data_IF_956316570503
#
_entry.id   IF_956316570503
#
_cell.length_a   1.000
_cell.length_b   1.000
_cell.length_c   1.000
_cell.angle_alpha   90.00
_cell.angle_beta   90.00
_cell.angle_gamma   90.00
#
_symmetry.space_group_name_H-M   'P 1'
#
loop_
_entity.id
_entity.type
_entity.pdbx_description
1 polymer ?
#
# COMPACT_ATOMS: atom_id res chain seq x y z
N UNK A 1 47.77 3.12 -58.16
CA UNK A 1 46.42 3.71 -58.86
C UNK A 1 46.24 5.15 -57.84
N UNK A 2 45.87 6.17 -59.15
CA UNK A 2 45.28 7.36 -59.27
C UNK A 2 45.73 8.24 -58.40
N UNK A 3 45.58 9.71 -59.21
CA UNK A 3 46.24 11.34 -58.74
C UNK A 3 44.98 11.80 -57.85
N UNK A 4 45.15 12.72 -57.18
CA UNK A 4 45.07 14.40 -56.80
C UNK A 4 43.83 14.52 -56.11
N UNK A 5 43.80 15.65 -55.22
CA UNK A 5 42.78 17.11 -54.76
C UNK A 5 41.33 16.96 -54.26
N UNK A 6 41.36 17.91 -53.50
CA UNK A 6 40.46 18.48 -52.93
C UNK A 6 39.11 18.59 -53.10
N UNK A 7 37.64 18.79 -52.41
CA UNK A 7 37.49 19.93 -51.45
C UNK A 7 36.49 19.38 -50.63
N UNK A 8 35.89 20.84 -49.81
CA UNK A 8 35.31 21.46 -49.12
C UNK A 8 33.42 21.09 -50.20
N UNK A 9 32.77 20.34 -49.25
CA UNK A 9 31.08 20.92 -49.40
C UNK A 9 30.27 20.16 -48.71
N UNK A 10 29.40 20.78 -47.76
CA UNK A 10 28.25 21.13 -47.68
C UNK A 10 27.18 20.37 -47.19
N UNK A 11 26.53 20.38 -46.48
CA UNK A 11 24.65 20.22 -46.43
C UNK A 11 24.31 18.68 -46.03
N UNK A 12 23.93 18.13 -45.05
CA UNK A 12 22.20 18.09 -45.04
C UNK A 12 21.77 17.94 -43.56
N UNK A 13 21.15 18.40 -42.76
CA UNK A 13 19.85 18.80 -42.30
C UNK A 13 20.06 17.46 -40.99
N UNK A 14 19.64 18.14 -39.76
CA UNK A 14 19.17 16.98 -38.99
C UNK A 14 19.22 17.74 -37.12
N UNK A 15 18.05 19.45 -37.23
CA UNK A 15 18.16 19.93 -36.47
C UNK A 15 17.17 19.15 -35.15
N UNK A 16 17.35 18.32 -34.34
CA UNK A 16 16.93 17.87 -33.25
C UNK A 16 16.97 18.95 -31.87
N UNK A 17 15.65 20.16 -31.88
CA UNK A 17 15.68 20.79 -31.07
C UNK A 17 15.63 19.69 -29.22
N UNK A 18 16.39 19.79 -28.14
CA UNK A 18 15.77 19.93 -26.78
C UNK A 18 14.63 20.37 -26.53
N UNK A 19 13.78 19.99 -26.38
CA UNK A 19 12.02 20.45 -25.63
C UNK A 19 12.38 20.09 -23.95
N UNK A 20 12.89 20.99 -23.18
CA UNK A 20 12.64 20.95 -21.75
C UNK A 20 11.18 21.11 -21.62
N UNK A 21 10.43 19.81 -21.01
CA UNK A 21 9.10 19.51 -21.04
C UNK A 21 8.97 20.31 -18.87
N UNK A 22 8.44 20.81 -19.01
CA UNK A 22 8.25 21.67 -18.19
C UNK A 22 6.57 20.66 -17.07
N UNK A 23 6.65 19.98 -16.79
CA UNK A 23 5.23 19.51 -16.38
C UNK A 23 4.80 19.80 -15.09
N UNK A 24 3.71 20.71 -15.46
CA UNK A 24 2.99 20.89 -14.38
C UNK A 24 1.92 19.56 -13.89
N UNK A 25 1.74 19.69 -12.70
CA UNK A 25 0.96 18.47 -11.99
C UNK A 25 -0.63 19.30 -12.48
N UNK A 26 -1.11 18.15 -13.32
CA UNK A 26 -2.81 18.18 -13.53
C UNK A 26 -3.15 17.37 -12.26
N UNK A 27 -3.96 18.05 -12.21
CA UNK A 27 -5.39 17.54 -10.64
C UNK A 27 -6.11 16.31 -11.77
N UNK A 28 -5.50 15.26 -10.26
CA UNK A 28 -6.29 14.15 -10.90
C UNK A 28 -7.84 14.09 -10.10
N UNK A 29 -8.54 14.03 -11.65
CA UNK A 29 -9.88 14.28 -11.20
C UNK A 29 -10.65 12.75 -11.02
N UNK A 30 -10.93 12.09 -9.57
CA UNK A 30 -11.34 11.29 -9.16
C UNK A 30 -12.86 10.55 -10.01
N UNK A 31 -12.21 9.57 -10.97
CA UNK A 31 -13.40 8.90 -11.40
C UNK A 31 -13.94 8.18 -10.53
N UNK A 32 -15.37 8.41 -10.30
CA UNK A 32 -16.01 6.91 -8.97
C UNK A 32 -16.28 6.37 -10.30
N UNK A 33 -15.66 5.37 -10.48
CA UNK A 33 -16.79 4.05 -11.57
C UNK A 33 -17.38 4.16 -10.02
N UNK A 34 -19.24 4.32 -10.72
CA UNK A 34 -20.47 3.76 -9.68
C UNK A 34 -20.47 2.46 -9.98
N UNK A 35 -20.44 1.90 -8.31
CA UNK A 35 -20.41 0.84 -8.24
C UNK A 35 -20.86 0.07 -9.02
N UNK A 36 -20.86 -0.49 -9.74
CA UNK A 36 -21.43 -1.35 -11.05
C UNK A 36 -21.63 -2.95 -10.02
N UNK A 37 -22.83 -2.97 -9.29
CA UNK A 37 -23.42 -4.40 -8.77
C UNK A 37 -23.65 -5.14 -10.19
N UNK A 38 -22.58 -6.07 -10.51
CA UNK A 38 -23.21 -7.09 -11.35
C UNK A 38 -23.98 -7.59 -10.68
N UNK A 39 -25.64 -7.85 -11.02
CA UNK A 39 -26.62 -8.16 -10.98
C UNK A 39 -26.22 -9.79 -11.05
N UNK A 40 -25.94 -11.05 -10.39
CA UNK A 40 -25.67 -12.18 -10.55
C UNK A 40 -27.03 -13.20 -10.51
N UNK A 41 -27.40 -13.55 -11.54
CA UNK A 41 -28.36 -14.79 -11.61
C UNK A 41 -28.59 -15.70 -10.42
N UNK A 42 -30.09 -15.60 -9.27
CA UNK A 42 -30.44 -15.88 -8.17
C UNK A 42 -30.09 -17.66 -7.77
N UNK A 43 -29.75 -18.19 -9.11
CA UNK A 43 -28.89 -19.79 -8.53
C UNK A 43 -27.32 -19.84 -8.58
N UNK A 44 -26.84 -18.10 -9.02
CA UNK A 44 -25.26 -18.64 -8.84
C UNK A 44 -24.64 -17.79 -7.12
N UNK A 45 -23.92 -18.60 -6.94
CA UNK A 45 -23.52 -18.54 -5.03
C UNK A 45 -22.06 -17.43 -6.16
N UNK A 46 -22.62 -15.69 -5.59
CA UNK A 46 -21.25 -15.16 -5.67
C UNK A 46 -21.14 -14.25 -4.54
N UNK A 47 -20.00 -13.93 -4.06
CA UNK A 47 -20.07 -13.37 -3.15
C UNK A 47 -19.42 -11.83 -3.64
N UNK A 48 -20.24 -10.86 -3.32
CA UNK A 48 -20.05 -9.15 -3.80
C UNK A 48 -18.81 -8.61 -3.00
N UNK A 49 -17.60 -9.08 -3.56
CA UNK A 49 -16.12 -8.35 -3.55
C UNK A 49 -16.30 -6.45 -3.46
N UNK A 50 -16.33 -5.85 -2.40
CA UNK A 50 -16.11 -4.93 -2.49
C UNK A 50 -14.95 -4.33 -1.88
N UNK A 51 -14.71 -3.32 -2.52
CA UNK A 51 -12.76 -3.06 -2.33
C UNK A 51 -11.26 -4.08 -2.82
N UNK A 52 -11.59 -4.37 -4.17
CA UNK A 52 -10.96 -4.93 -5.08
C UNK A 52 -10.09 -3.69 -4.93
N UNK A 53 -8.34 -3.64 -4.69
CA UNK A 53 -7.56 -2.38 -4.63
C UNK A 53 -6.39 -3.27 -5.62
N UNK A 54 -5.85 -2.42 -6.70
CA UNK A 54 -4.76 -2.75 -7.75
C UNK A 54 -3.59 -1.89 -7.39
N UNK A 55 -2.56 -3.04 -6.97
CA UNK A 55 -1.42 -2.47 -6.46
C UNK A 55 -0.04 -2.19 -8.20
N UNK A 56 0.09 -1.27 -8.37
CA UNK A 56 0.52 -1.26 -10.03
C UNK A 56 1.84 -0.56 -9.54
N UNK A 57 2.93 -0.03 -10.66
CA UNK A 57 3.64 0.46 -10.44
C UNK A 57 3.47 2.27 -11.13
N UNK A 58 2.78 1.91 -11.67
CA UNK A 58 2.03 3.50 -12.59
C UNK A 58 2.43 4.64 -11.34
N UNK A 59 2.33 5.93 -11.84
CA UNK A 59 2.90 6.45 -10.93
C UNK A 59 1.91 7.33 -10.48
N UNK A 60 1.35 7.85 -8.87
CA UNK A 60 0.94 7.72 -8.48
C UNK A 60 0.67 7.87 -7.06
N UNK A 61 0.26 8.53 -6.02
CA UNK A 61 -0.26 8.69 -4.56
C UNK A 61 -0.49 7.49 -4.33
N UNK A 62 0.16 6.35 -3.02
CA UNK A 62 -1.00 5.92 -2.14
C UNK A 62 -1.72 6.96 -1.89
N UNK A 63 -3.27 6.33 -1.81
CA UNK A 63 -3.91 7.10 -0.87
C UNK A 63 -3.82 6.65 0.75
N UNK A 64 -3.93 7.89 1.53
CA UNK A 64 -3.73 7.92 2.88
C UNK A 64 -5.21 7.91 3.56
N UNK A 65 -4.97 8.04 4.93
CA UNK A 65 -6.04 8.19 5.92
C UNK A 65 -5.58 8.18 7.01
N UNK A 66 -6.32 10.13 7.92
CA UNK A 66 -5.65 9.78 9.21
C UNK A 66 -6.22 8.98 10.25
N UNK A 67 -5.76 8.26 11.33
CA UNK A 67 -6.65 7.40 11.80
C UNK A 67 -7.04 8.12 13.10
N UNK A 68 -8.15 7.43 13.86
CA UNK A 68 -8.89 8.24 14.50
C UNK A 68 -9.19 7.58 15.50
N UNK A 69 -9.50 6.50 15.63
CA UNK A 69 -9.85 5.12 16.64
C UNK A 69 -8.71 5.12 17.90
N UNK A 70 -9.41 5.86 19.12
CA UNK A 70 -8.46 5.48 19.95
C UNK A 70 -8.73 4.15 20.31
N UNK A 71 -7.12 3.96 21.44
CA UNK A 71 -6.69 2.81 21.93
C UNK A 71 -7.80 2.36 22.34
N UNK A 72 -8.75 0.75 22.34
CA UNK A 72 -9.65 0.25 23.26
C UNK A 72 -8.69 -1.19 23.36
N UNK A 73 -8.49 -1.72 24.75
CA UNK A 73 -8.01 -3.12 24.76
C UNK A 73 -9.28 -4.19 24.72
N UNK A 74 -10.28 -3.59 23.88
CA UNK A 74 -11.42 -4.30 23.88
C UNK A 74 -11.21 -4.81 22.61
N UNK A 75 -11.64 -3.67 22.04
CA UNK A 75 -11.21 -3.88 20.17
C UNK A 75 -9.87 -4.06 19.59
N UNK A 76 -8.88 -3.90 20.46
CA UNK A 76 -7.49 -4.27 20.44
C UNK A 76 -6.75 -5.01 21.49
N UNK A 77 -7.13 -5.99 21.61
CA UNK A 77 -6.10 -7.27 22.28
C UNK A 77 -5.25 -7.50 22.34
N UNK A 78 -4.13 -7.68 23.31
CA UNK A 78 -2.67 -8.60 23.02
C UNK A 78 -3.19 -9.60 22.11
N UNK A 79 -2.02 -9.97 21.69
CA UNK A 79 -1.93 -11.60 21.37
C UNK A 79 -1.63 -12.41 22.15
N UNK A 80 -2.08 -13.57 22.86
CA UNK A 80 -2.05 -14.47 23.00
C UNK A 80 -0.47 -15.13 23.64
N UNK A 81 0.27 -15.13 22.44
CA UNK A 81 1.67 -15.75 22.35
C UNK A 81 2.54 -14.76 21.72
N UNK A 82 2.30 -13.83 21.86
CA UNK A 82 3.49 -12.59 21.44
C UNK A 82 3.72 -11.43 22.71
N UNK A 83 4.62 -10.86 22.61
CA UNK A 83 5.13 -10.02 23.51
C UNK A 83 3.78 -9.12 24.50
N UNK A 84 3.38 -8.60 25.68
CA UNK A 84 2.28 -7.78 25.86
C UNK A 84 2.46 -6.12 25.19
N UNK A 85 3.04 -5.75 24.21
CA UNK A 85 3.21 -4.38 23.64
C UNK A 85 2.81 -4.85 22.09
N UNK A 86 2.68 -5.86 21.26
CA UNK A 86 1.80 -5.18 20.21
C UNK A 86 0.23 -6.72 20.25
N UNK A 87 -0.12 -5.35 19.59
CA UNK A 87 -2.19 -5.13 19.70
C UNK A 87 -2.71 -5.29 18.32
N UNK A 88 -3.55 -5.92 18.05
CA UNK A 88 -4.47 -6.37 17.29
C UNK A 88 -5.66 -5.43 16.55
N UNK A 89 -5.62 -5.60 15.64
CA UNK A 89 -6.49 -4.40 14.77
C UNK A 89 -6.99 -5.33 14.15
N UNK A 90 -8.52 -5.89 14.17
CA UNK A 90 -9.56 -6.01 13.56
C UNK A 90 -9.76 -5.89 11.86
N UNK A 91 -9.46 -4.15 11.93
CA UNK A 91 -9.68 -3.78 10.53
C UNK A 91 -8.90 -2.26 10.38
N UNK A 92 -8.64 -2.27 9.31
CA UNK A 92 -8.11 -1.09 8.88
C UNK A 92 -8.46 0.22 9.86
N UNK A 93 -9.89 0.31 10.39
CA UNK A 93 -10.51 1.33 11.47
C UNK A 93 -10.25 1.35 12.37
N UNK A 94 -9.90 0.47 12.71
CA UNK A 94 -9.71 -0.26 13.82
C UNK A 94 -8.26 0.49 14.78
N UNK A 95 -6.95 0.66 14.05
CA UNK A 95 -5.77 1.05 13.66
C UNK A 95 -5.59 2.20 14.97
N UNK A 96 -5.06 1.98 15.96
CA UNK A 96 -5.13 3.07 17.14
C UNK A 96 -4.61 4.27 17.04
N UNK A 97 -4.85 4.84 16.59
CA UNK A 97 -4.32 6.70 16.56
C UNK A 97 -3.28 7.23 17.30
N UNK A 98 -3.75 6.80 18.79
CA UNK A 98 -3.05 6.78 20.32
C UNK A 98 -1.63 5.92 20.80
N UNK A 99 -1.68 5.24 20.18
CA UNK A 99 -1.09 3.92 20.56
C UNK A 99 0.16 3.88 20.28
N UNK A 100 1.21 3.74 20.85
CA UNK A 100 2.72 3.90 21.19
C UNK A 100 3.30 2.71 21.04
N UNK A 101 3.53 1.79 19.46
CA UNK A 101 3.79 0.38 19.82
C UNK A 101 3.71 -0.29 18.23
N UNK A 102 3.84 -1.54 17.99
CA UNK A 102 3.71 -2.66 16.95
C UNK A 102 1.92 -2.66 16.79
N UNK A 103 1.37 -2.64 16.00
CA UNK A 103 -0.17 -2.97 15.87
C UNK A 103 0.15 -3.90 14.32
N UNK A 104 -1.09 -5.05 14.98
CA UNK A 104 -1.02 -6.13 13.92
C UNK A 104 -2.09 -5.88 13.24
N UNK A 105 -1.85 -4.78 12.04
CA UNK A 105 -3.04 -4.86 11.11
C UNK A 105 -3.62 -5.62 10.06
N UNK A 106 -4.47 -5.58 9.58
CA UNK A 106 -5.17 -6.13 8.13
C UNK A 106 -4.46 -5.60 6.84
N UNK A 107 -3.98 -6.97 5.82
CA UNK A 107 -3.56 -6.51 4.75
C UNK A 107 -4.12 -5.33 4.15
N UNK A 108 -5.46 -5.78 4.12
CA UNK A 108 -6.37 -3.89 3.72
C UNK A 108 -6.09 -3.11 3.89
N UNK A 109 -5.40 -2.90 5.62
CA UNK A 109 -4.79 -1.11 5.20
C UNK A 109 -3.67 -0.95 4.57
N UNK A 110 -3.09 -1.66 3.35
CA UNK A 110 -2.38 -1.37 2.03
C UNK A 110 -3.29 -0.71 0.99
N UNK A 111 -4.56 -0.75 1.03
CA UNK A 111 -5.63 -0.05 0.37
C UNK A 111 -5.68 1.75 0.53
N UNK A 112 -5.36 1.85 1.98
CA UNK A 112 -5.57 3.01 2.27
C UNK A 112 -4.75 3.60 3.55
N UNK A 113 -3.76 3.94 3.13
CA UNK A 113 -1.99 4.10 4.16
C UNK A 113 -2.48 5.00 5.19
N UNK A 114 -1.91 4.35 6.69
CA UNK A 114 -2.41 5.40 7.78
C UNK A 114 -1.62 6.19 7.82
N UNK A 115 -1.42 7.79 7.86
CA UNK A 115 -0.18 8.73 8.30
C UNK A 115 -0.20 8.80 9.41
N UNK A 116 1.40 9.16 9.10
CA UNK A 116 2.16 8.67 10.19
C UNK A 116 2.59 7.36 10.42
N UNK A 117 2.64 6.34 9.61
CA UNK A 117 2.38 5.38 10.36
C UNK A 117 4.04 4.78 9.27
N UNK A 118 4.50 3.62 10.01
CA UNK A 118 5.45 2.78 8.79
C UNK A 118 5.14 1.57 9.18
N UNK A 119 5.90 0.56 7.90
CA UNK A 119 5.53 -1.15 7.80
C UNK A 119 6.99 -0.98 8.58
N UNK A 120 6.80 -2.01 9.55
CA UNK A 120 8.39 -2.66 10.24
C UNK A 120 7.75 -4.23 10.01
N UNK A 121 6.80 -4.79 9.94
CA UNK A 121 7.02 -5.88 9.44
C UNK A 121 5.80 -6.61 8.90
N UNK A 122 5.64 -7.95 8.93
CA UNK A 122 4.55 -8.75 8.87
C UNK A 122 4.63 -10.30 9.05
N UNK A 123 3.62 -10.76 10.15
CA UNK A 123 3.41 -11.96 10.58
C UNK A 123 3.52 -13.12 9.48
N UNK A 124 4.09 -14.43 9.51
CA UNK A 124 4.80 -14.68 10.67
C UNK A 124 6.44 -14.30 9.76
N UNK A 125 6.55 -14.06 8.96
CA UNK A 125 8.09 -13.79 7.67
C UNK A 125 8.44 -13.15 7.82
N UNK A 126 8.75 -11.54 8.10
CA UNK A 126 9.20 -10.61 8.09
C UNK A 126 8.78 -9.79 9.42
N UNK A 127 9.99 -10.10 10.43
CA UNK A 127 9.44 -9.71 11.80
C UNK A 127 10.60 -8.85 12.09
N UNK A 128 10.46 -7.76 13.01
CA UNK A 128 11.72 -6.83 13.79
C UNK A 128 12.32 -7.76 14.81
N UNK A 129 13.18 -7.38 15.26
CA UNK A 129 14.48 -8.04 15.89
C UNK A 129 13.74 -8.43 17.35
N UNK A 130 13.80 -9.27 18.35
CA UNK A 130 13.04 -9.87 18.95
C UNK A 130 11.48 -10.21 19.33
N UNK A 131 11.02 -10.34 17.90
CA UNK A 131 9.95 -10.64 17.71
C UNK A 131 9.50 -12.05 17.11
N UNK A 132 8.84 -12.78 18.09
CA UNK A 132 9.05 -14.25 17.70
C UNK A 132 8.15 -14.75 16.69
N UNK A 133 8.97 -15.64 15.64
CA UNK A 133 8.29 -16.00 14.37
C UNK A 133 6.92 -17.18 14.50
N UNK A 134 5.95 -16.67 14.93
CA UNK A 134 4.63 -17.76 15.29
C UNK A 134 3.32 -17.32 14.42
N UNK A 135 2.62 -17.84 14.53
CA UNK A 135 1.33 -17.42 14.02
C UNK A 135 0.38 -16.65 15.24
N UNK A 136 0.32 -15.60 14.93
CA UNK A 136 -0.38 -14.40 16.09
C UNK A 136 -1.93 -15.59 16.04
N UNK A 137 -2.22 -15.30 17.59
CA UNK A 137 -3.46 -16.04 18.11
C UNK A 137 -3.79 -14.85 18.85
N UNK A 138 -5.65 -14.76 19.03
CA UNK A 138 -6.26 -13.94 20.23
C UNK A 138 -7.45 -15.15 20.26
N UNK A 139 -7.69 -15.20 21.34
CA UNK A 139 -8.18 -16.19 22.56
C UNK A 139 -8.50 -17.78 21.96
N UNK A 140 -7.03 -18.48 21.73
CA UNK A 140 -6.17 -19.20 21.58
C UNK A 140 -6.77 -19.73 20.13
N UNK A 141 -6.53 -18.58 19.00
CA UNK A 141 -7.24 -19.15 17.66
C UNK A 141 -6.44 -17.77 16.79
N UNK A 142 -5.59 -18.94 15.91
CA UNK A 142 -4.61 -18.37 14.74
C UNK A 142 -5.44 -16.86 14.16
N UNK A 143 -4.73 -16.06 13.71
CA UNK A 143 -5.57 -14.69 13.17
C UNK A 143 -4.83 -14.89 11.63
N UNK A 144 -5.55 -14.29 10.64
CA UNK A 144 -5.03 -14.18 9.68
C UNK A 144 -3.48 -13.56 9.57
N UNK A 145 -3.06 -13.63 8.06
CA UNK A 145 -1.65 -12.90 8.48
C UNK A 145 -1.92 -10.67 8.42
N UNK A 146 -0.70 -10.62 9.57
CA UNK A 146 -1.21 -9.01 9.95
C UNK A 146 -0.04 -8.46 9.24
N UNK A 147 -0.04 -6.91 9.37
CA UNK A 147 1.31 -5.99 9.00
C UNK A 147 1.27 -5.50 10.13
N UNK A 148 3.14 -5.78 10.49
CA UNK A 148 3.13 -4.85 11.53
C UNK A 148 3.73 -3.57 11.30
N UNK A 149 2.74 -2.37 12.08
CA UNK A 149 3.08 -0.95 11.86
C UNK A 149 3.44 -0.39 13.00
N UNK A 150 4.03 0.81 12.93
CA UNK A 150 4.28 1.48 13.97
C UNK A 150 3.82 3.03 13.32
N UNK A 151 3.79 3.50 14.36
CA UNK A 151 3.69 4.90 14.42
C UNK A 151 4.78 5.79 14.93
N UNK A 152 5.06 6.84 14.02
CA UNK A 152 6.54 7.69 13.71
C UNK A 152 6.43 9.01 14.72
#
# INVERSE_FOLDING_TARGET
MTEKERPEQAMRSGRHGMRRQTSQPTSATRTSVASAYRQVPTNVPAVGVKGVVWYTDLPGGCPTFTPTHAYDPADNPFYDNLPHDIVEAGSAATVPADRKGLVGAPISLLANWPEGYRLVGMFPSHLPEGVPRVSPMIGGRPTFRRLLVERI
#
